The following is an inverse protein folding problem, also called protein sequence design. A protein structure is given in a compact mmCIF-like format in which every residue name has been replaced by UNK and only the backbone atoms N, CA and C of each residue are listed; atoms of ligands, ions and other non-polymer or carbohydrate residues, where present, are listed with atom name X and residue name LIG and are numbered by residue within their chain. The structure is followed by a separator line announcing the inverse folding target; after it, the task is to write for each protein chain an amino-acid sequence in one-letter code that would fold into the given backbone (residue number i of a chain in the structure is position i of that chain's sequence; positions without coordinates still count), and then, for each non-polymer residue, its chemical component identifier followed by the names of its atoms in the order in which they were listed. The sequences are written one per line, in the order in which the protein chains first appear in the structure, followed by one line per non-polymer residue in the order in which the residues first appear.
data_IF_845984834921
#
_entry.id   IF_845984834921
#
_cell.length_a   1.000
_cell.length_b   1.000
_cell.length_c   1.000
_cell.angle_alpha   90.00
_cell.angle_beta   90.00
_cell.angle_gamma   90.00
#
_symmetry.space_group_name_H-M   'P 1'
#
loop_
_entity.id
_entity.type
_entity.pdbx_description
1 polymer ?
#
# COMPACT_ATOMS: atom_id res chain seq x y z
N UNK A 1 -12.55 23.08 -15.74
CA UNK A 1 -12.81 23.54 -14.42
C UNK A 1 -11.17 22.82 -13.71
N UNK A 2 -9.95 22.76 -13.19
CA UNK A 2 -9.27 22.05 -12.79
C UNK A 2 -9.05 22.29 -11.28
N UNK A 3 -9.87 21.54 -10.54
CA UNK A 3 -9.17 21.67 -9.19
C UNK A 3 -7.54 21.75 -8.88
N UNK A 4 -7.80 22.19 -8.04
CA UNK A 4 -6.57 23.01 -7.23
C UNK A 4 -5.79 21.64 -6.58
N UNK A 5 -5.08 21.21 -7.04
CA UNK A 5 -3.90 20.07 -5.77
C UNK A 5 -3.99 20.66 -4.73
N UNK A 6 -4.81 19.86 -3.64
CA UNK A 6 -4.44 20.30 -2.37
C UNK A 6 -4.39 18.82 -1.31
N UNK A 7 -2.88 18.39 -1.00
CA UNK A 7 -2.72 17.46 -0.47
C UNK A 7 -1.93 18.17 1.11
N UNK A 8 -3.49 18.05 1.74
CA UNK A 8 -2.75 18.38 3.60
C UNK A 8 -2.28 17.22 4.22
N UNK A 9 -2.51 16.07 3.82
CA UNK A 9 -2.33 14.97 4.60
C UNK A 9 -0.68 15.21 5.36
N UNK A 10 0.34 15.74 5.04
CA UNK A 10 1.50 16.16 5.40
C UNK A 10 1.78 17.43 6.77
N UNK A 11 0.37 17.96 6.93
CA UNK A 11 -0.03 18.87 7.61
C UNK A 11 -1.24 18.70 8.82
N UNK A 12 -1.96 17.20 8.58
CA UNK A 12 -2.46 16.70 10.16
C UNK A 12 -1.65 15.71 10.39
N UNK A 13 -0.62 14.50 9.17
CA UNK A 13 0.27 14.37 10.43
C UNK A 13 1.46 14.55 9.84
N UNK A 14 2.20 15.10 10.56
CA UNK A 14 3.56 16.04 10.70
C UNK A 14 4.36 14.39 10.06
N UNK A 15 5.68 14.76 9.47
CA UNK A 15 6.60 13.87 8.70
C UNK A 15 7.55 14.43 9.87
N UNK A 16 8.67 13.04 10.26
CA UNK A 16 9.93 12.89 10.78
C UNK A 16 10.89 12.43 10.28
N UNK A 17 12.21 12.86 10.77
CA UNK A 17 13.59 12.68 10.04
C UNK A 17 13.68 13.44 9.01
N UNK A 18 15.45 13.61 9.09
CA UNK A 18 15.85 14.58 7.92
C UNK A 18 15.49 13.84 6.32
N UNK A 19 15.50 12.54 6.33
CA UNK A 19 14.77 11.82 4.81
C UNK A 19 13.35 11.08 5.05
N UNK A 20 12.28 12.02 4.97
CA UNK A 20 11.37 11.66 5.10
C UNK A 20 10.57 12.09 4.13
N UNK A 21 9.36 11.80 4.11
CA UNK A 21 7.98 11.33 3.12
C UNK A 21 7.99 12.97 2.48
N UNK A 22 8.15 13.23 1.13
CA UNK A 22 7.67 14.84 0.61
C UNK A 22 6.00 14.67 0.46
N UNK A 23 5.83 16.04 -0.40
CA UNK A 23 4.22 15.96 -0.34
C UNK A 23 3.93 15.33 -1.32
N UNK A 24 4.89 15.85 -2.68
CA UNK A 24 4.71 14.94 -4.18
C UNK A 24 4.79 13.03 -3.71
N UNK A 25 5.24 12.79 -2.63
CA UNK A 25 5.79 11.13 -2.45
C UNK A 25 4.23 10.95 -2.03
N UNK A 26 3.36 11.88 -0.85
CA UNK A 26 2.07 11.44 -0.74
C UNK A 26 0.98 11.65 -1.34
N UNK A 27 1.27 12.18 -2.20
CA UNK A 27 0.39 12.31 -4.02
C UNK A 27 0.39 11.08 -4.71
N UNK A 28 1.82 10.31 -4.99
CA UNK A 28 1.91 9.29 -5.43
C UNK A 28 1.24 8.55 -4.74
N UNK A 29 1.70 8.47 -3.74
CA UNK A 29 1.02 7.30 -2.72
C UNK A 29 -0.56 7.05 -2.47
N UNK A 30 -1.12 8.31 -2.46
CA UNK A 30 -2.70 8.75 -3.13
C UNK A 30 -3.50 8.19 -4.46
N UNK A 31 -2.64 8.41 -5.42
CA UNK A 31 -3.09 7.52 -6.41
C UNK A 31 -2.89 6.20 -6.39
N UNK A 32 -2.29 5.70 -5.95
CA UNK A 32 -1.62 4.05 -5.29
C UNK A 32 -2.46 3.48 -4.76
N UNK A 33 -3.17 4.20 -3.84
CA UNK A 33 -4.28 3.59 -2.91
C UNK A 33 -5.97 3.77 -3.68
N UNK A 34 -5.71 4.93 -4.34
CA UNK A 34 -7.25 5.26 -5.07
C UNK A 34 -7.18 3.61 -6.69
N UNK A 35 -6.26 3.39 -7.01
CA UNK A 35 -6.21 2.43 -7.65
C UNK A 35 -6.39 0.62 -7.50
N UNK A 36 -5.68 0.69 -5.78
CA UNK A 36 -5.80 -0.29 -5.00
C UNK A 36 -7.43 -0.39 -4.74
N UNK A 37 -7.56 0.69 -4.15
CA UNK A 37 -9.43 0.64 -3.58
C UNK A 37 -10.43 0.26 -4.78
N UNK A 38 -9.95 1.00 -6.39
CA UNK A 38 -10.57 0.68 -7.67
C UNK A 38 -10.55 -1.08 -7.88
N UNK A 39 -9.48 -1.54 -7.69
CA UNK A 39 -9.00 -2.88 -8.14
C UNK A 39 -9.64 -3.68 -7.18
N UNK A 40 -9.84 -3.47 -6.01
CA UNK A 40 -10.35 -4.40 -4.68
C UNK A 40 -12.16 -4.51 -5.03
N UNK A 41 -12.66 -2.85 -5.51
CA UNK A 41 -14.17 -2.95 -5.66
C UNK A 41 -14.44 -3.88 -6.80
N UNK A 42 -13.79 -3.47 -7.93
CA UNK A 42 -13.74 -4.64 -8.87
C UNK A 42 -13.79 -5.95 -8.54
N UNK A 43 -12.57 -6.54 -8.13
CA UNK A 43 -12.47 -8.09 -7.82
C UNK A 43 -13.40 -8.44 -6.50
N UNK A 44 -13.94 -7.87 -6.04
CA UNK A 44 -15.13 -7.65 -4.87
C UNK A 44 -16.31 -8.30 -5.34
N UNK A 45 -16.71 -7.26 -6.79
CA UNK A 45 -17.41 -7.47 -7.47
C UNK A 45 -17.70 -8.49 -8.23
N UNK A 46 -16.54 -8.92 -8.80
CA UNK A 46 -16.46 -10.02 -9.70
C UNK A 46 -16.65 -11.49 -9.05
N UNK A 47 -16.59 -11.34 -7.29
CA UNK A 47 -17.56 -12.43 -6.91
C UNK A 47 -18.79 -12.68 -6.71
N UNK A 48 -19.50 -12.24 -7.18
CA UNK A 48 -20.53 -11.92 -7.44
C UNK A 48 -21.24 -13.18 -8.86
N UNK A 49 -20.18 -12.67 -9.23
CA UNK A 49 -20.19 -13.48 -10.84
C UNK A 49 -19.49 -15.04 -11.28
N UNK A 50 -18.54 -15.25 -9.95
CA UNK A 50 -17.93 -15.89 -10.25
C UNK A 50 -18.19 -17.21 -10.56
N UNK A 51 -17.21 -18.71 -10.73
CA UNK A 51 -18.14 -20.05 -10.59
C UNK A 51 -17.30 -20.35 -9.69
N UNK A 52 -17.93 -21.14 -8.84
CA UNK A 52 -17.96 -22.04 -7.03
C UNK A 52 -16.25 -22.55 -7.56
N UNK A 53 -15.69 -22.61 -8.46
CA UNK A 53 -14.33 -23.04 -8.38
C UNK A 53 -13.25 -22.11 -8.42
N UNK A 54 -13.57 -20.79 -8.95
CA UNK A 54 -12.74 -19.89 -8.98
C UNK A 54 -13.05 -18.98 -7.90
N UNK A 55 -13.66 -18.59 -7.03
CA UNK A 55 -14.30 -18.32 -5.66
C UNK A 55 -13.02 -18.01 -5.20
N UNK A 56 -11.85 -19.17 -5.07
CA UNK A 56 -10.71 -18.96 -3.98
C UNK A 56 -9.93 -17.84 -4.51
N UNK A 57 -9.36 -17.82 -5.85
CA UNK A 57 -8.59 -16.60 -5.93
C UNK A 57 -9.18 -15.34 -6.18
N UNK A 58 -10.50 -15.67 -6.43
CA UNK A 58 -10.72 -13.61 -6.50
C UNK A 58 -11.11 -13.38 -4.98
N UNK A 59 -11.18 -14.06 -3.67
CA UNK A 59 -11.31 -14.06 -2.71
C UNK A 59 -9.89 -13.25 -1.82
N UNK A 60 -8.80 -14.28 -2.36
CA UNK A 60 -7.51 -14.10 -2.25
C UNK A 60 -6.74 -12.86 -2.80
N UNK A 61 -7.11 -12.86 -4.21
CA UNK A 61 -6.92 -11.24 -4.55
C UNK A 61 -7.83 -10.11 -3.77
N UNK A 62 -8.98 -10.39 -3.53
CA UNK A 62 -10.15 -9.57 -2.67
C UNK A 62 -9.10 -8.86 -1.27
N UNK A 63 -8.56 -9.46 -0.73
CA UNK A 63 -8.17 -9.63 0.50
C UNK A 63 -6.73 -8.86 0.73
N UNK A 64 -5.71 -9.15 -0.59
CA UNK A 64 -4.55 -8.40 -0.89
C UNK A 64 -5.14 -7.30 -1.54
N UNK A 65 -5.71 -7.15 -2.12
CA UNK A 65 -6.40 -5.88 -2.63
C UNK A 65 -6.69 -4.87 -1.58
N UNK A 66 -7.51 -5.25 -0.50
CA UNK A 66 -8.19 -4.96 0.46
C UNK A 66 -6.69 -3.92 1.79
N UNK A 67 -5.78 -4.98 2.19
CA UNK A 67 -4.79 -5.01 2.77
C UNK A 67 -3.86 -3.67 2.00
N UNK A 68 -3.63 -3.78 0.97
CA UNK A 68 -2.90 -3.01 0.20
C UNK A 68 -3.75 -1.26 0.09
N UNK A 69 -4.71 -1.13 -0.03
CA UNK A 69 -5.26 -0.31 0.18
C UNK A 69 -5.22 0.42 1.42
N UNK A 70 -5.22 -0.44 2.53
CA UNK A 70 -4.91 0.23 3.98
C UNK A 70 -3.98 0.47 4.03
N UNK A 71 -2.33 -0.29 3.59
CA UNK A 71 -1.30 0.01 3.69
C UNK A 71 -1.03 1.60 2.91
N UNK A 72 -1.40 1.53 1.65
CA UNK A 72 -1.24 2.44 1.15
C UNK A 72 -1.60 3.76 1.11
N UNK A 73 -3.12 3.80 2.08
CA UNK A 73 -3.72 4.76 2.85
C UNK A 73 -2.86 5.44 3.99
N UNK A 74 -2.52 4.42 4.36
CA UNK A 74 -1.64 4.50 6.07
C UNK A 74 -0.31 5.47 5.71
N UNK A 75 0.75 4.80 4.42
CA UNK A 75 1.73 5.58 3.54
C UNK A 75 1.57 6.90 3.15
N UNK A 76 0.56 6.84 2.57
CA UNK A 76 0.14 8.76 1.90
C UNK A 76 -0.15 9.38 3.22
N UNK A 77 -0.50 8.93 3.98
CA UNK A 77 -1.43 9.90 5.10
C UNK A 77 -0.12 9.99 6.09
N UNK A 78 1.03 9.96 5.84
CA UNK A 78 2.52 9.55 6.80
C UNK A 78 2.10 8.93 8.18
N UNK A 79 1.28 7.74 8.48
CA UNK A 79 0.95 7.22 9.30
C UNK A 79 2.06 5.79 8.57
N UNK A 80 2.33 5.33 10.37
CA UNK A 80 2.62 3.22 10.30
C UNK A 80 4.29 3.41 9.47
N UNK A 81 4.90 4.52 10.36
CA UNK A 81 6.63 4.36 10.32
C UNK A 81 7.30 4.37 11.11
N UNK A 82 8.40 4.34 11.23
CA UNK A 82 9.66 4.77 12.25
C UNK A 82 10.69 5.34 11.13
N UNK A 83 11.43 5.89 12.10
CA UNK A 83 12.51 6.96 12.17
C UNK A 83 13.73 6.07 12.85
N UNK A 84 14.87 5.73 11.90
CA UNK A 84 16.14 5.07 12.15
C UNK A 84 17.36 5.55 11.40
N UNK A 85 18.56 5.47 12.34
CA UNK A 85 19.68 6.32 11.73
C UNK A 85 20.36 5.51 10.96
N UNK A 86 20.78 6.06 10.14
CA UNK A 86 21.56 5.76 8.69
C UNK A 86 22.85 5.48 8.99
N UNK A 87 23.35 4.69 9.38
CA UNK A 87 25.10 4.08 9.78
C UNK A 87 26.00 4.44 8.80
N UNK A 88 25.80 4.65 7.40
CA UNK A 88 26.66 4.79 6.68
C UNK A 88 26.69 6.23 5.39
N UNK A 89 26.47 7.16 6.20
CA UNK A 89 26.29 8.59 6.04
C UNK A 89 27.04 9.31 6.82
N UNK A 90 28.30 10.10 6.62
CA UNK A 90 28.97 11.16 7.58
C UNK A 90 28.35 12.34 7.85
N UNK A 91 27.30 12.34 8.22
CA UNK A 91 26.32 13.13 8.99
C UNK A 91 25.36 12.27 9.54
N UNK A 92 25.11 11.03 9.55
CA UNK A 92 24.18 10.42 10.16
C UNK A 92 22.46 10.66 10.14
N UNK A 93 22.05 11.10 9.43
CA UNK A 93 20.67 11.39 9.01
C UNK A 93 19.85 10.48 9.33
N UNK A 94 18.40 11.05 10.20
CA UNK A 94 17.65 10.05 10.50
C UNK A 94 16.48 9.66 9.17
N UNK A 95 16.38 8.67 8.82
CA UNK A 95 15.20 8.02 8.00
C UNK A 95 14.06 7.52 8.24
N UNK A 96 13.14 7.92 7.83
CA UNK A 96 11.54 7.38 7.55
C UNK A 96 11.73 6.07 6.76
N UNK A 97 11.12 5.26 7.74
CA UNK A 97 10.58 4.10 7.00
C UNK A 97 9.59 3.72 7.58
N UNK A 98 9.04 3.37 6.30
CA UNK A 98 7.13 3.03 6.42
C UNK A 98 7.29 1.11 6.55
N UNK A 99 6.75 0.74 8.13
CA UNK A 99 6.58 -0.45 8.27
C UNK A 99 5.08 -1.18 7.49
N UNK A 100 4.02 -0.19 7.00
CA UNK A 100 3.04 -1.03 6.50
C UNK A 100 3.70 -1.12 5.24
N UNK A 101 4.12 -1.37 4.54
CA UNK A 101 4.53 -1.67 3.02
C UNK A 101 4.96 -3.10 3.32
N UNK A 102 5.75 -3.44 4.42
CA UNK A 102 6.40 -5.42 4.89
C UNK A 102 4.62 -5.72 5.70
N UNK A 103 3.82 -5.41 6.09
CA UNK A 103 2.36 -5.80 6.40
C UNK A 103 2.01 -6.16 5.29
N UNK A 104 1.70 -5.46 4.01
CA UNK A 104 0.97 -5.76 3.01
C UNK A 104 1.85 -6.53 2.80
N UNK A 105 3.11 -7.01 2.21
CA UNK A 105 3.94 -8.09 1.53
C UNK A 105 3.61 -9.04 2.20
N UNK A 106 3.58 -9.09 3.65
CA UNK A 106 3.29 -10.86 4.64
C UNK A 106 1.87 -11.02 3.76
N UNK A 107 0.92 -10.19 3.80
CA UNK A 107 -0.63 -10.70 3.12
C UNK A 107 -0.10 -11.29 1.71
N UNK A 108 -0.01 -10.65 1.28
CA UNK A 108 0.73 -10.48 -0.71
C UNK A 108 0.93 -11.68 -1.13
N UNK A 109 2.60 -11.38 -0.89
CA UNK A 109 3.81 -12.09 -1.67
C UNK A 109 2.89 -14.03 -1.40
N UNK A 110 2.53 -14.80 -0.58
CA UNK A 110 2.05 -15.84 -0.48
C UNK A 110 0.74 -15.85 -1.47
N UNK A 111 -0.06 -15.09 -1.45
CA UNK A 111 -1.44 -14.91 -2.52
C UNK A 111 -0.90 -15.21 -3.90
N UNK A 112 0.47 -14.02 -4.27
CA UNK A 112 0.69 -14.20 -5.64
C UNK A 112 1.98 -15.14 -6.32
N UNK A 113 2.30 -16.11 -5.21
CA UNK A 113 2.94 -17.03 -5.51
C UNK A 113 1.90 -18.49 -5.42
N UNK A 114 0.47 -18.49 -4.71
CA UNK A 114 -0.42 -19.23 -4.51
C UNK A 114 -0.60 -20.03 -6.18
N UNK A 115 -0.76 -19.36 -7.24
CA UNK A 115 -1.32 -20.16 -8.53
C UNK A 115 -0.30 -20.80 -8.92
N UNK A 116 1.01 -20.09 -9.37
CA UNK A 116 2.06 -21.21 -9.21
C UNK A 116 2.16 -22.36 -8.67
N UNK A 117 2.09 -22.78 -7.61
CA UNK A 117 1.94 -24.01 -6.76
C UNK A 117 0.84 -24.75 -7.10
N UNK A 118 -0.12 -24.30 -7.13
CA UNK A 118 -1.81 -24.91 -6.92
C UNK A 118 -1.25 -25.64 -9.05
N UNK A 119 -0.51 -24.95 -9.94
CA UNK A 119 -1.09 -25.60 -10.96
C UNK A 119 -0.02 -26.73 -11.48
N UNK A 120 0.41 -26.85 -10.30
CA UNK A 120 1.94 -27.71 -10.52
C UNK A 120 1.55 -29.05 -9.78
N UNK A 121 0.29 -29.53 -9.39
CA UNK A 121 -0.40 -30.69 -8.71
C UNK A 121 -1.38 -31.50 -9.92
#
# INVERSE_FOLDING_TARGET
MFLPRSNEALQINPPAGDEHLSTHGSDWLWAVTAIFVLEFLVFFGATFVARSGEKIFHYLFTVALLVGSVAYYAMASDLAWDVISQVDQPQNGDRQIFFAKYVYWVVSFPIVLAPETLSRE
#
